data_IF_692346641205
#
_entry.id   IF_692346641205
#
_cell.length_a   1.000
_cell.length_b   1.000
_cell.length_c   1.000
_cell.angle_alpha   90.00
_cell.angle_beta   90.00
_cell.angle_gamma   90.00
#
_symmetry.space_group_name_H-M   'P 1'
#
loop_
_entity.id
_entity.type
_entity.pdbx_description
1 polymer ?
#
# COMPACT_ATOMS: atom_id res chain seq x y z
N UNK A 1 -78.80 -6.68 17.25
CA UNK A 1 -79.54 -7.19 15.75
C UNK A 1 -78.23 -7.61 15.27
N UNK A 2 -77.43 -9.17 15.41
CA UNK A 2 -78.21 -9.87 14.39
C UNK A 2 -77.85 -10.42 13.26
N UNK A 3 -76.52 -10.85 12.82
CA UNK A 3 -76.42 -11.24 11.08
C UNK A 3 -75.19 -11.93 11.76
N UNK A 4 -75.44 -13.51 11.43
CA UNK A 4 -74.25 -14.45 10.88
C UNK A 4 -74.35 -14.32 9.14
N UNK A 5 -72.94 -14.49 8.84
CA UNK A 5 -73.23 -15.48 7.66
C UNK A 5 -71.76 -16.28 8.10
N UNK A 6 -71.60 -17.35 7.68
CA UNK A 6 -71.18 -18.89 7.53
C UNK A 6 -70.22 -18.65 5.85
N UNK A 7 -69.01 -19.19 6.01
CA UNK A 7 -69.05 -20.32 4.86
C UNK A 7 -67.72 -19.52 3.84
N UNK A 8 -66.55 -20.47 4.18
CA UNK A 8 -66.35 -21.75 3.49
C UNK A 8 -64.50 -21.28 3.31
N UNK A 9 -64.18 -22.74 3.86
CA UNK A 9 -63.29 -23.34 3.78
C UNK A 9 -62.11 -23.98 2.83
N UNK A 10 -61.40 -23.60 2.02
CA UNK A 10 -61.22 -23.74 0.50
C UNK A 10 -59.61 -24.23 0.74
N UNK A 11 -59.45 -25.83 1.18
CA UNK A 11 -57.87 -26.27 1.55
C UNK A 11 -57.17 -25.94 0.21
N UNK A 12 -56.35 -25.97 -0.16
CA UNK A 12 -55.33 -25.82 -1.48
C UNK A 12 -54.06 -26.47 -0.53
N UNK A 13 -54.07 -27.90 -1.28
CA UNK A 13 -52.93 -28.54 -1.17
C UNK A 13 -51.84 -28.16 -2.13
N UNK A 14 -50.48 -27.16 -1.61
CA UNK A 14 -49.60 -27.20 -2.30
C UNK A 14 -48.93 -28.35 -2.31
N UNK A 15 -48.62 -28.86 -3.44
CA UNK A 15 -47.80 -30.50 -3.54
C UNK A 15 -45.86 -29.32 -3.38
N UNK A 16 -45.51 -29.53 -2.75
CA UNK A 16 -44.08 -29.83 -2.47
C UNK A 16 -43.28 -30.50 -3.20
N UNK A 17 -43.29 -30.18 -4.45
CA UNK A 17 -41.95 -31.07 -5.30
C UNK A 17 -40.28 -30.39 -4.88
N UNK A 18 -40.10 -31.23 -4.38
CA UNK A 18 -38.49 -30.57 -3.99
C UNK A 18 -37.28 -30.72 -5.37
N UNK A 19 -36.58 -30.05 -5.61
CA UNK A 19 -35.82 -29.68 -6.59
C UNK A 19 -34.68 -29.98 -5.52
N UNK A 20 -34.22 -30.76 -5.26
CA UNK A 20 -33.20 -31.20 -5.25
C UNK A 20 -32.04 -30.87 -6.41
N UNK A 21 -31.77 -29.63 -6.62
CA UNK A 21 -30.35 -29.31 -7.54
C UNK A 21 -29.27 -29.27 -6.92
N UNK A 22 -28.93 -30.66 -6.79
CA UNK A 22 -27.24 -30.92 -7.22
C UNK A 22 -27.35 -30.55 -8.59
N UNK A 23 -26.90 -29.85 -8.94
CA UNK A 23 -26.09 -28.90 -10.62
C UNK A 23 -24.66 -29.03 -10.44
N UNK A 24 -24.02 -30.16 -11.01
CA UNK A 24 -22.79 -30.58 -11.42
C UNK A 24 -22.75 -29.05 -12.38
N UNK A 25 -22.33 -28.36 -12.96
CA UNK A 25 -22.27 -27.35 -13.72
C UNK A 25 -20.81 -27.90 -14.86
N UNK A 26 -21.67 -28.71 -15.71
CA UNK A 26 -21.15 -29.19 -16.92
C UNK A 26 -22.03 -29.08 -18.00
N UNK A 27 -22.25 -27.70 -18.59
CA UNK A 27 -22.49 -27.68 -19.48
C UNK A 27 -22.83 -26.54 -20.61
N UNK A 28 -21.59 -25.49 -21.43
CA UNK A 28 -21.83 -24.28 -21.53
C UNK A 28 -22.33 -22.96 -21.26
N UNK A 29 -22.35 -22.83 -20.20
CA UNK A 29 -22.81 -21.69 -18.80
C UNK A 29 -21.05 -20.41 -19.03
N UNK A 30 -21.04 -19.50 -19.30
CA UNK A 30 -19.51 -18.40 -19.38
C UNK A 30 -19.49 -18.53 -17.69
N UNK A 31 -18.33 -18.80 -17.42
CA UNK A 31 -17.60 -18.07 -16.21
C UNK A 31 -17.87 -16.85 -15.98
N UNK A 32 -18.04 -16.31 -15.24
CA UNK A 32 -17.92 -15.10 -14.09
C UNK A 32 -16.99 -14.97 -12.91
N UNK A 33 -16.32 -14.21 -13.37
CA UNK A 33 -15.15 -13.51 -12.56
C UNK A 33 -15.49 -12.78 -11.64
N UNK A 34 -15.30 -12.04 -10.36
CA UNK A 34 -15.23 -10.84 -9.56
C UNK A 34 -13.89 -10.33 -9.17
N UNK A 35 -13.11 -9.67 -9.84
CA UNK A 35 -12.23 -8.75 -9.68
C UNK A 35 -12.40 -7.95 -8.61
N UNK A 36 -12.01 -7.71 -7.51
CA UNK A 36 -12.05 -6.59 -6.91
C UNK A 36 -10.82 -5.52 -7.08
N UNK A 37 -11.01 -4.42 -7.26
CA UNK A 37 -9.94 -3.48 -7.13
C UNK A 37 -9.44 -2.33 -6.35
N UNK A 38 -8.78 -2.01 -5.86
CA UNK A 38 -8.63 -0.60 -4.77
C UNK A 38 -8.35 0.40 -5.51
N UNK A 39 -8.05 0.45 -6.81
CA UNK A 39 -7.87 1.12 -7.72
C UNK A 39 -8.85 2.87 -7.28
N UNK A 40 -8.23 3.47 -6.72
CA UNK A 40 -8.84 5.04 -6.46
C UNK A 40 -8.75 6.14 -7.20
N UNK A 41 -7.88 6.74 -7.23
CA UNK A 41 -7.37 8.24 -8.49
C UNK A 41 -8.32 7.44 -9.93
N UNK A 42 -8.74 8.88 -10.28
CA UNK A 42 -9.82 8.57 -11.38
C UNK A 42 -8.92 7.53 -12.78
N UNK A 43 -7.52 7.87 -13.25
CA UNK A 43 -6.79 6.99 -14.42
C UNK A 43 -6.19 6.05 -13.76
N UNK A 44 -6.25 5.55 -12.60
CA UNK A 44 -6.18 4.35 -12.42
C UNK A 44 -7.17 3.01 -12.17
N UNK A 45 -8.54 3.79 -12.20
CA UNK A 45 -9.88 3.17 -11.84
C UNK A 45 -10.25 2.87 -13.20
N UNK A 46 -9.68 4.18 -14.30
CA UNK A 46 -10.13 3.88 -16.04
C UNK A 46 -9.15 3.32 -17.07
N UNK A 47 -7.95 2.75 -16.58
CA UNK A 47 -6.94 1.76 -16.48
C UNK A 47 -7.65 0.43 -16.12
N UNK A 48 -7.53 0.33 -14.85
CA UNK A 48 -8.91 -1.16 -14.96
C UNK A 48 -9.85 -1.48 -15.23
N UNK A 49 -10.97 -0.92 -15.41
CA UNK A 49 -11.96 -1.06 -15.93
C UNK A 49 -11.56 -1.05 -17.52
N UNK A 50 -10.94 -0.55 -18.51
CA UNK A 50 -10.56 -1.00 -19.64
C UNK A 50 -9.95 -1.90 -19.84
N UNK A 51 -8.87 -2.02 -19.56
CA UNK A 51 -8.34 -3.69 -18.68
C UNK A 51 -9.73 -5.00 -19.15
N UNK A 52 -9.98 -4.36 -18.17
CA UNK A 52 -10.91 -5.65 -17.78
C UNK A 52 -11.96 -5.66 -19.24
N UNK A 53 -12.39 -4.36 -19.63
CA UNK A 53 -13.18 -4.47 -21.27
C UNK A 53 -12.36 -5.51 -22.27
N UNK A 54 -10.89 -5.13 -22.60
CA UNK A 54 -10.23 -5.74 -23.13
C UNK A 54 -9.93 -7.14 -23.07
N UNK A 55 -9.63 -7.42 -21.49
CA UNK A 55 -10.11 -8.89 -21.32
C UNK A 55 -11.56 -9.74 -21.85
N UNK A 56 -12.66 -8.77 -21.30
CA UNK A 56 -13.81 -9.56 -22.00
C UNK A 56 -14.66 -9.73 -23.86
N UNK A 57 -13.52 -8.78 -24.22
CA UNK A 57 -14.28 -8.28 -25.77
C UNK A 57 -13.26 -9.99 -26.57
N UNK A 58 -12.01 -10.44 -25.86
CA UNK A 58 -10.68 -11.71 -26.17
C UNK A 58 -11.53 -13.06 -25.40
N UNK A 59 -12.52 -12.78 -24.62
CA UNK A 59 -12.16 -14.22 -23.87
C UNK A 59 -14.00 -14.37 -23.45
N UNK A 60 -14.49 -14.69 -24.46
CA UNK A 60 -16.29 -14.51 -24.45
C UNK A 60 -16.68 -15.38 -23.60
N UNK A 61 -15.89 -16.89 -23.03
CA UNK A 61 -15.92 -18.06 -22.34
C UNK A 61 -15.98 -17.77 -20.89
N UNK A 62 -14.97 -16.63 -20.73
CA UNK A 62 -14.92 -15.89 -19.32
C UNK A 62 -15.17 -14.29 -19.50
N UNK A 63 -16.06 -14.22 -18.64
CA UNK A 63 -16.39 -12.76 -18.49
C UNK A 63 -15.61 -12.43 -17.10
N UNK A 64 -15.06 -11.20 -16.57
CA UNK A 64 -14.50 -10.72 -15.41
C UNK A 64 -15.39 -9.05 -14.74
N UNK A 65 -15.76 -9.44 -14.28
CA UNK A 65 -16.88 -8.37 -13.40
C UNK A 65 -15.95 -7.26 -12.28
N UNK A 66 -15.54 -5.86 -12.80
CA UNK A 66 -15.00 -5.03 -11.98
C UNK A 66 -15.57 -5.18 -10.55
N UNK A 67 -14.91 -5.06 -9.42
CA UNK A 67 -16.10 -4.25 -8.22
C UNK A 67 -14.80 -3.12 -7.68
N UNK A 68 -15.56 -2.03 -7.21
CA UNK A 68 -15.03 -1.01 -6.64
C UNK A 68 -14.47 -1.35 -5.07
N UNK A 69 -13.64 -1.55 -4.51
CA UNK A 69 -13.81 -1.33 -3.44
C UNK A 69 -12.76 -0.04 -2.95
N UNK A 70 -11.92 -0.16 -1.56
CA UNK A 70 -11.47 0.93 -0.95
C UNK A 70 -10.40 0.63 0.08
N UNK A 71 -9.48 1.63 0.04
CA UNK A 71 -8.51 1.06 0.74
C UNK A 71 -8.57 1.26 2.25
N UNK A 72 -10.01 2.16 2.72
CA UNK A 72 -10.40 2.11 3.93
C UNK A 72 -10.35 1.24 4.71
N UNK A 73 -10.30 0.65 5.93
CA UNK A 73 -11.15 -1.01 6.11
C UNK A 73 -10.49 -2.25 5.27
N UNK A 74 -9.70 -2.06 4.82
CA UNK A 74 -9.90 -3.11 3.62
C UNK A 74 -9.80 -4.51 4.27
N UNK A 75 -8.81 -4.39 5.12
CA UNK A 75 -8.82 -5.58 6.10
C UNK A 75 -9.71 -6.00 6.39
N UNK A 76 -10.18 -5.63 7.10
CA UNK A 76 -11.54 -6.11 7.95
C UNK A 76 -12.77 -6.59 7.25
N UNK A 77 -12.71 -5.73 6.17
CA UNK A 77 -14.00 -6.06 4.38
C UNK A 77 -13.40 -7.15 4.24
N UNK A 78 -12.38 -7.82 3.76
CA UNK A 78 -11.97 -8.73 2.90
C UNK A 78 -12.40 -9.90 4.24
N UNK A 79 -11.61 -9.60 5.27
CA UNK A 79 -12.20 -10.87 6.23
C UNK A 79 -13.52 -11.47 6.27
N UNK A 80 -13.47 -10.41 6.71
CA UNK A 80 -15.73 -10.33 6.85
C UNK A 80 -16.17 -11.49 5.56
N UNK A 81 -15.97 -10.95 4.04
CA UNK A 81 -16.09 -11.23 3.21
C UNK A 81 -15.61 -12.64 2.97
N UNK A 82 -14.77 -13.14 3.39
CA UNK A 82 -14.22 -14.56 3.42
C UNK A 82 -15.07 -15.55 4.57
N UNK A 83 -15.19 -14.83 5.61
CA UNK A 83 -15.96 -16.06 6.25
C UNK A 83 -17.26 -15.71 5.88
N UNK A 84 -17.73 -15.08 5.14
CA UNK A 84 -19.09 -15.00 4.59
C UNK A 84 -19.34 -15.71 3.42
N UNK A 85 -18.31 -16.17 3.23
CA UNK A 85 -18.19 -17.09 1.89
C UNK A 85 -18.73 -16.00 0.45
N UNK A 86 -18.46 -14.88 0.64
CA UNK A 86 -18.73 -13.97 -0.62
C UNK A 86 -17.61 -13.06 -1.30
N UNK A 87 -16.32 -13.87 -0.85
CA UNK A 87 -15.01 -13.19 -1.17
C UNK A 87 -15.23 -12.92 -3.09
N UNK A 88 -14.27 -11.80 -3.52
CA UNK A 88 -14.46 -11.77 -4.69
C UNK A 88 -13.34 -12.90 -5.21
N UNK A 89 -13.31 -13.50 -6.69
CA UNK A 89 -12.44 -14.20 -7.15
C UNK A 89 -10.48 -13.93 -7.22
N UNK A 90 -10.30 -12.41 -7.44
CA UNK A 90 -9.37 -11.97 -7.21
C UNK A 90 -9.50 -10.62 -7.12
N UNK A 91 -8.37 -10.36 -5.79
CA UNK A 91 -8.40 -9.56 -4.80
C UNK A 91 -6.73 -8.50 -5.17
N UNK A 92 -7.19 -7.54 -5.22
CA UNK A 92 -6.48 -6.42 -5.23
C UNK A 92 -5.96 -5.87 -3.42
N UNK A 93 -4.85 -5.56 -3.28
CA UNK A 93 -4.96 -5.80 -1.86
C UNK A 93 -3.09 -5.62 -1.60
N UNK A 94 -2.45 -4.51 -0.90
CA UNK A 94 -0.94 -4.35 0.31
C UNK A 94 -0.67 -6.14 0.31
N UNK A 95 0.43 -6.34 0.22
CA UNK A 95 1.25 -7.55 0.63
C UNK A 95 1.44 -7.38 1.71
N UNK A 96 1.35 -6.86 3.05
CA UNK A 96 1.15 -6.18 4.26
C UNK A 96 0.30 -7.35 4.85
N UNK A 97 -1.11 -7.29 3.76
CA UNK A 97 -2.28 -8.37 4.66
C UNK A 97 -1.68 -9.83 4.44
N UNK A 98 -1.19 -9.92 3.40
CA UNK A 98 -1.69 -11.48 2.74
C UNK A 98 -1.03 -12.12 3.86
N UNK A 99 -0.27 -12.08 4.61
CA UNK A 99 0.98 -13.15 5.69
C UNK A 99 -0.98 -13.63 6.57
N UNK A 100 -1.58 -13.18 7.00
CA UNK A 100 -2.88 -12.94 7.84
C UNK A 100 -3.82 -13.62 7.26
N UNK A 101 -3.78 -13.26 5.91
CA UNK A 101 -4.98 -14.09 4.95
C UNK A 101 -4.57 -15.55 4.77
N UNK A 102 -3.08 -15.96 4.39
CA UNK A 102 -2.44 -16.64 3.40
C UNK A 102 -2.85 -18.10 5.27
N UNK A 103 -2.34 -17.33 6.27
CA UNK A 103 -2.53 -18.15 7.09
C UNK A 103 -3.60 -18.98 8.03
N UNK A 104 -4.59 -17.91 7.20
CA UNK A 104 -6.14 -18.00 7.49
C UNK A 104 -6.90 -19.02 6.35
N UNK A 105 -6.15 -19.37 5.93
CA UNK A 105 -6.04 -20.36 4.02
C UNK A 105 -7.20 -19.98 3.54
N UNK A 106 -7.34 -18.19 3.52
CA UNK A 106 -8.22 -17.41 2.53
C UNK A 106 -7.98 -17.22 1.42
N UNK A 107 -6.61 -17.71 1.17
CA UNK A 107 -5.99 -17.89 -0.28
C UNK A 107 -5.23 -18.46 -0.88
N UNK A 108 -5.52 -18.58 -1.96
CA UNK A 108 -4.75 -19.92 -2.67
C UNK A 108 -3.81 -20.01 -3.31
N UNK A 109 -2.70 -21.15 -2.76
CA UNK A 109 -1.23 -21.02 -3.71
C UNK A 109 -1.06 -20.94 -5.08
N UNK A 110 -0.82 -19.75 -5.43
CA UNK A 110 -0.44 -19.36 -7.27
C UNK A 110 0.56 -20.16 -7.20
N UNK A 111 1.13 -20.88 -7.14
CA UNK A 111 2.45 -21.79 -7.65
C UNK A 111 2.43 -22.75 -8.34
N UNK A 112 1.06 -23.26 -8.57
CA UNK A 112 0.85 -24.04 -9.22
C UNK A 112 0.13 -23.62 -10.61
N UNK A 113 -0.20 -22.22 -10.49
CA UNK A 113 -1.04 -21.52 -11.74
C UNK A 113 -0.30 -20.56 -12.44
N UNK A 114 0.19 -19.88 -11.88
CA UNK A 114 1.19 -18.82 -12.41
C UNK A 114 2.28 -19.03 -13.30
N UNK A 115 2.32 -18.46 -14.53
CA UNK A 115 3.17 -18.54 -15.81
C UNK A 115 4.12 -18.20 -15.99
N UNK A 116 5.33 -18.73 -16.71
CA UNK A 116 6.52 -18.95 -16.09
C UNK A 116 6.97 -17.54 -16.74
N UNK A 117 6.48 -17.07 -17.66
CA UNK A 117 6.32 -15.59 -18.33
C UNK A 117 6.61 -14.81 -16.86
N UNK A 118 5.65 -14.42 -16.40
CA UNK A 118 5.38 -13.58 -14.85
C UNK A 118 6.34 -13.90 -13.49
N UNK A 119 6.25 -15.64 -13.29
CA UNK A 119 7.58 -16.03 -12.59
C UNK A 119 8.95 -15.31 -12.91
N UNK A 120 9.14 -15.29 -14.18
CA UNK A 120 10.48 -14.52 -14.32
C UNK A 120 10.35 -13.27 -14.55
N UNK A 121 9.60 -12.17 -14.68
CA UNK A 121 10.01 -11.19 -14.81
C UNK A 121 9.75 -9.71 -13.47
N UNK A 122 9.12 -10.90 -12.48
CA UNK A 122 9.02 -10.17 -11.32
C UNK A 122 10.15 -10.52 -10.14
N UNK A 123 11.43 -9.52 -9.95
CA UNK A 123 12.12 -10.16 -8.74
C UNK A 123 11.98 -10.86 -8.14
N UNK A 124 13.09 -11.64 -7.49
CA UNK A 124 12.51 -12.63 -6.62
C UNK A 124 12.18 -11.51 -4.87
N UNK A 125 13.56 -10.66 -4.75
CA UNK A 125 12.55 -9.85 -4.13
C UNK A 125 11.52 -9.20 -3.56
N UNK A 126 10.52 -9.29 -4.72
CA UNK A 126 9.31 -8.84 -5.30
C UNK A 126 8.26 -10.01 -4.67
N UNK A 127 8.76 -11.00 -4.90
CA UNK A 127 8.14 -12.53 -4.50
C UNK A 127 8.10 -12.59 -2.93
N UNK A 128 9.06 -12.33 -2.67
CA UNK A 128 9.50 -12.45 -1.00
C UNK A 128 8.43 -11.66 -0.55
N UNK A 129 8.03 -10.15 -1.12
CA UNK A 129 6.72 -9.78 -0.25
C UNK A 129 5.00 -10.80 -0.10
N UNK A 130 5.13 -11.41 -0.53
CA UNK A 130 3.94 -12.40 -0.86
C UNK A 130 4.29 -13.83 -1.00
N UNK A 131 5.53 -14.53 -0.36
CA UNK A 131 5.87 -15.90 0.17
C UNK A 131 5.46 -16.09 1.56
N UNK A 132 4.96 -16.56 2.16
CA UNK A 132 4.17 -17.35 3.35
C UNK A 132 4.18 -18.87 3.34
N UNK A 133 5.04 -19.79 4.50
CA UNK A 133 5.08 -20.85 4.85
C UNK A 133 5.94 -21.89 3.01
N UNK A 134 6.68 -21.15 2.16
CA UNK A 134 7.12 -22.17 1.34
C UNK A 134 5.60 -21.77 0.06
N UNK A 135 4.67 -21.42 -0.22
CA UNK A 135 3.38 -20.89 -0.53
C UNK A 135 3.56 -19.24 -1.45
N UNK A 136 2.85 -19.49 -2.49
CA UNK A 136 3.02 -17.79 -3.25
C UNK A 136 1.22 -17.69 -3.20
N UNK A 137 1.11 -16.28 -2.19
CA UNK A 137 -0.43 -15.86 -1.88
C UNK A 137 -1.08 -14.64 -3.00
N UNK A 138 0.26 -14.06 -3.46
CA UNK A 138 -0.18 -13.14 -4.13
C UNK A 138 1.07 -12.68 -5.13
N UNK A 139 0.70 -11.93 -5.99
CA UNK A 139 1.40 -11.33 -7.36
C UNK A 139 1.68 -10.10 -7.46
N UNK A 140 3.29 -9.54 -7.31
CA UNK A 140 3.28 -8.04 -6.97
C UNK A 140 3.51 -7.29 -8.18
N UNK A 141 2.53 -6.39 -8.17
CA UNK A 141 2.69 -6.04 -9.35
C UNK A 141 2.57 -4.14 -9.33
N UNK A 142 2.48 -3.52 -8.65
CA UNK A 142 2.75 -1.95 -7.99
C UNK A 142 3.68 -1.67 -7.30
N UNK A 143 4.64 -1.08 -6.96
CA UNK A 143 5.15 -0.44 -5.63
C UNK A 143 5.60 1.09 -5.93
N UNK A 144 5.92 1.77 -4.77
CA UNK A 144 6.22 3.34 -4.61
C UNK A 144 7.10 3.34 -3.41
N UNK A 145 7.98 4.23 -3.81
CA UNK A 145 9.28 4.43 -3.28
C UNK A 145 8.62 6.13 -2.44
N UNK A 146 9.17 6.26 -0.83
CA UNK A 146 8.54 7.45 -0.36
C UNK A 146 9.56 8.55 -0.91
N UNK A 147 8.84 9.44 -1.19
CA UNK A 147 9.96 10.53 -2.02
C UNK A 147 9.60 12.19 -0.82
N UNK A 148 10.41 13.03 -1.37
CA UNK A 148 9.67 14.40 -1.32
C UNK A 148 9.56 15.35 -2.26
N UNK A 149 8.56 15.69 -2.11
CA UNK A 149 7.92 16.98 -3.49
C UNK A 149 8.14 18.15 -2.32
N UNK A 150 9.06 19.29 -3.17
CA UNK A 150 9.11 20.41 -2.83
C UNK A 150 9.08 20.97 -3.82
N UNK A 151 8.59 22.37 -3.08
CA UNK A 151 8.38 23.76 -3.87
C UNK A 151 10.02 24.19 -4.51
N UNK A 152 10.06 23.96 -5.83
CA UNK A 152 11.16 24.23 -6.70
C UNK A 152 11.90 26.21 -6.35
N UNK A 153 10.61 26.63 -6.90
CA UNK A 153 11.30 28.10 -6.24
C UNK A 153 11.81 28.52 -5.09
N UNK A 154 11.04 28.10 -3.99
CA UNK A 154 11.85 28.18 -2.55
C UNK A 154 12.84 27.46 -2.49
N UNK A 155 13.25 26.31 -2.83
CA UNK A 155 14.46 25.44 -2.63
C UNK A 155 15.82 26.50 -3.48
N UNK A 156 15.37 27.05 -4.75
CA UNK A 156 16.12 27.47 -5.61
C UNK A 156 16.95 29.33 -4.74
N UNK A 157 15.46 29.54 -4.26
CA UNK A 157 15.81 30.98 -3.68
C UNK A 157 16.48 30.79 -2.41
N UNK A 158 16.31 29.75 -2.09
CA UNK A 158 17.19 29.49 -0.36
C UNK A 158 18.70 29.30 -0.43
N UNK A 159 19.08 28.91 -2.30
CA UNK A 159 20.31 28.13 -2.75
C UNK A 159 20.96 27.07 -1.44
N UNK A 160 20.17 26.14 -1.07
CA UNK A 160 19.97 24.60 -0.66
C UNK A 160 20.55 23.91 -1.94
N UNK A 161 21.46 23.02 -1.87
CA UNK A 161 21.57 21.66 -2.90
C UNK A 161 20.83 21.03 -2.85
N UNK A 162 20.74 21.02 -4.31
CA UNK A 162 19.74 20.16 -4.30
C UNK A 162 19.69 18.56 -4.67
N UNK A 163 19.49 17.66 -3.87
CA UNK A 163 19.40 16.15 -3.63
C UNK A 163 19.06 15.47 -5.11
N UNK A 164 19.99 14.56 -5.43
CA UNK A 164 19.21 13.37 -6.47
C UNK A 164 19.88 12.12 -6.13
N UNK A 165 19.69 10.81 -6.84
CA UNK A 165 19.83 9.65 -6.34
C UNK A 165 21.10 9.17 -6.04
N UNK A 166 22.10 9.90 -6.87
CA UNK A 166 23.46 9.55 -6.99
C UNK A 166 24.22 10.27 -5.84
N UNK A 167 23.56 11.52 -5.32
CA UNK A 167 23.79 12.56 -4.08
C UNK A 167 22.75 13.06 -3.46
N UNK A 168 22.29 12.04 -2.29
CA UNK A 168 21.00 12.74 -1.67
C UNK A 168 21.47 13.28 -0.64
N UNK A 169 20.41 13.59 0.48
CA UNK A 169 20.93 14.27 1.49
C UNK A 169 20.91 13.13 2.50
N UNK A 170 21.76 13.09 3.60
CA UNK A 170 21.47 12.67 4.89
C UNK A 170 20.48 12.70 5.89
N UNK A 171 20.44 12.07 7.13
CA UNK A 171 18.84 12.72 7.83
C UNK A 171 19.41 14.13 8.54
N UNK A 172 20.77 13.83 8.89
CA UNK A 172 21.36 15.35 9.36
C UNK A 172 21.58 16.74 8.42
N UNK A 173 21.54 16.32 7.56
CA UNK A 173 21.79 17.43 5.78
C UNK A 173 19.79 17.97 5.87
N UNK A 174 19.04 16.83 5.92
CA UNK A 174 17.35 16.93 5.52
C UNK A 174 17.14 18.13 6.76
N UNK A 175 17.44 17.36 8.42
CA UNK A 175 17.18 18.38 9.24
C UNK A 175 17.52 20.04 9.06
N UNK A 176 19.33 20.18 8.88
CA UNK A 176 19.60 21.45 8.86
C UNK A 176 18.68 22.12 7.36
N UNK A 177 18.47 21.53 6.52
CA UNK A 177 17.95 22.21 5.26
C UNK A 177 16.33 22.59 5.58
N UNK A 178 15.82 21.55 6.48
CA UNK A 178 13.80 22.00 6.84
C UNK A 178 14.16 23.10 7.64
N UNK A 179 15.18 23.38 8.91
CA UNK A 179 15.45 24.38 9.35
C UNK A 179 15.60 25.57 8.71
N UNK A 180 16.51 25.81 7.55
CA UNK A 180 17.34 26.75 7.09
C UNK A 180 16.00 27.19 6.30
N UNK A 181 15.00 26.63 5.70
CA UNK A 181 13.95 26.58 4.62
C UNK A 181 12.92 27.27 5.92
N UNK A 182 13.03 27.32 7.72
CA UNK A 182 11.46 27.54 7.95
C UNK A 182 11.86 29.20 8.94
N UNK A 183 10.77 29.71 9.10
CA UNK A 183 10.83 30.90 9.94
C UNK A 183 9.70 32.00 9.35
N UNK A 184 9.27 32.91 10.08
CA UNK A 184 8.48 34.09 9.97
C UNK A 184 6.61 33.26 9.91
N UNK A 185 6.68 32.04 10.01
CA UNK A 185 5.47 31.28 10.12
C UNK A 185 5.13 30.56 9.19
N UNK A 186 6.22 29.97 8.28
CA UNK A 186 6.53 29.04 7.45
C UNK A 186 7.52 27.87 7.85
N UNK A 187 7.10 26.48 7.55
CA UNK A 187 8.46 25.85 7.75
C UNK A 187 8.82 24.90 6.79
N UNK A 188 10.14 24.35 6.61
CA UNK A 188 10.89 23.36 6.11
C UNK A 188 10.05 22.61 5.52
N UNK A 189 9.26 21.75 6.20
CA UNK A 189 9.27 20.47 6.05
C UNK A 189 7.60 20.48 6.66
N UNK A 190 6.19 19.56 6.10
CA UNK A 190 5.21 19.22 6.54
C UNK A 190 4.76 17.75 6.55
N UNK A 191 5.15 16.77 7.33
CA UNK A 191 4.98 15.34 7.86
C UNK A 191 3.63 14.69 7.68
N UNK A 192 3.14 14.76 7.01
CA UNK A 192 1.54 13.40 6.77
C UNK A 192 1.91 12.58 8.05
N UNK A 193 1.28 12.53 8.69
CA UNK A 193 1.66 10.98 10.09
C UNK A 193 0.25 10.80 10.39
N UNK A 194 -0.84 10.91 9.89
CA UNK A 194 -1.67 10.54 10.12
C UNK A 194 -2.07 9.05 10.62
N UNK A 195 -1.34 8.19 9.28
CA UNK A 195 -0.83 6.82 9.53
C UNK A 195 0.92 6.85 9.90
N UNK A 196 1.55 6.84 10.68
CA UNK A 196 2.86 7.15 10.82
C UNK A 196 3.74 5.53 10.94
N UNK A 197 3.06 4.53 11.19
CA UNK A 197 3.64 3.55 11.12
C UNK A 197 4.38 3.09 9.84
N UNK A 198 3.90 2.98 8.58
CA UNK A 198 4.42 2.54 7.61
C UNK A 198 5.86 3.50 6.74
N UNK A 199 5.33 4.99 6.85
CA UNK A 199 6.34 5.90 6.85
C UNK A 199 7.83 5.41 7.10
N UNK A 200 7.22 5.48 8.93
CA UNK A 200 8.22 5.71 9.40
C UNK A 200 9.44 4.50 9.64
N UNK A 201 8.47 3.19 9.39
CA UNK A 201 9.61 1.95 9.40
C UNK A 201 10.28 1.98 8.08
N UNK A 202 9.65 2.03 7.31
CA UNK A 202 10.16 1.88 5.80
C UNK A 202 11.21 2.89 5.39
N UNK A 203 11.15 4.32 5.80
CA UNK A 203 12.21 4.88 5.76
C UNK A 203 13.76 5.14 6.93
N UNK A 204 13.21 4.31 7.70
CA UNK A 204 13.75 3.75 9.16
C UNK A 204 14.82 2.47 8.10
N UNK A 205 14.90 1.94 6.97
CA UNK A 205 15.59 0.71 6.70
C UNK A 205 17.12 1.72 5.74
N UNK A 206 16.94 2.82 5.36
CA UNK A 206 18.05 3.58 5.20
C UNK A 206 18.79 4.24 6.12
N UNK A 207 18.69 3.56 7.22
CA UNK A 207 19.54 3.95 8.40
C UNK A 207 20.29 2.46 8.88
N UNK A 208 19.63 1.53 8.74
CA UNK A 208 20.05 -0.10 9.09
C UNK A 208 18.77 -0.66 10.34
N UNK A 209 17.85 0.55 10.11
CA UNK A 209 16.44 -0.25 11.36
C UNK A 209 16.00 -1.38 10.77
N UNK A 210 15.70 -2.45 12.04
CA UNK A 210 14.97 -3.37 11.54
C UNK A 210 14.03 -3.67 12.93
N UNK A 211 12.75 -3.54 12.64
CA UNK A 211 12.27 -3.12 13.79
C UNK A 211 11.52 -4.83 14.01
N UNK A 212 11.24 -5.18 13.65
CA UNK A 212 10.95 -7.13 13.78
C UNK A 212 12.00 -8.07 13.04
N UNK A 213 12.50 -8.55 14.39
CA UNK A 213 13.56 -9.63 14.33
C UNK A 213 13.07 -11.05 14.10
N UNK A 214 13.56 -11.79 12.79
CA UNK A 214 12.84 -13.07 13.23
C UNK A 214 14.06 -13.91 13.53
N UNK A 215 13.66 -14.74 14.74
CA UNK A 215 15.34 -16.18 15.01
C UNK A 215 14.80 -17.34 13.94
N UNK A 216 15.97 -18.31 14.22
CA UNK A 216 16.03 -19.83 13.87
C UNK A 216 14.94 -20.14 13.55
N UNK A 217 13.85 -20.17 14.22
CA UNK A 217 12.40 -21.20 14.62
C UNK A 217 11.29 -20.47 14.11
N UNK A 218 11.20 -19.40 13.33
CA UNK A 218 10.29 -18.20 12.86
C UNK A 218 10.12 -17.15 13.62
N UNK A 219 10.26 -17.07 14.89
CA UNK A 219 9.54 -16.37 15.78
C UNK A 219 9.93 -14.93 15.60
N UNK A 220 9.02 -14.32 15.60
CA UNK A 220 9.34 -13.27 15.54
C UNK A 220 9.57 -11.51 16.46
N UNK A 221 9.99 -11.22 17.03
CA UNK A 221 10.82 -10.25 18.33
C UNK A 221 10.43 -8.51 18.02
N UNK A 222 9.85 -7.96 18.21
CA UNK A 222 10.26 -6.52 18.17
C UNK A 222 11.23 -5.94 19.07
N UNK A 223 12.39 -5.31 18.49
CA UNK A 223 13.17 -4.34 19.12
C UNK A 223 13.66 -3.21 17.99
N UNK A 224 14.00 -2.31 19.27
CA UNK A 224 14.08 -0.64 18.75
C UNK A 224 15.50 -0.16 19.49
N UNK A 225 16.14 -0.38 18.28
CA UNK A 225 17.88 -0.06 18.69
C UNK A 225 18.08 1.31 17.86
N UNK A 226 19.19 1.81 17.74
CA UNK A 226 19.80 3.34 17.31
C UNK A 226 19.16 3.14 16.14
N UNK A 227 19.68 2.40 14.94
CA UNK A 227 19.06 2.08 13.62
C UNK A 227 17.69 3.21 13.53
N UNK A 228 16.82 2.17 14.46
CA UNK A 228 15.15 2.58 14.20
C UNK A 228 14.87 3.70 14.75
N UNK A 229 16.07 4.31 15.68
CA UNK A 229 15.21 5.47 16.67
C UNK A 229 15.90 6.92 15.15
N UNK A 230 16.96 7.12 14.02
CA UNK A 230 16.97 8.17 13.55
C UNK A 230 15.77 8.53 12.67
N UNK A 231 14.98 7.82 12.06
CA UNK A 231 13.49 8.46 11.38
C UNK A 231 12.64 9.13 12.33
N UNK A 232 12.92 8.32 13.45
CA UNK A 232 11.73 9.00 14.48
C UNK A 232 12.30 10.40 15.31
N UNK A 233 13.43 10.23 16.10
CA UNK A 233 13.79 11.05 16.25
C UNK A 233 14.24 12.70 15.67
N UNK A 234 14.56 12.44 14.05
CA UNK A 234 14.34 13.42 13.21
C UNK A 234 12.90 13.99 13.37
N UNK A 235 12.05 13.51 13.33
CA UNK A 235 10.75 14.22 13.07
C UNK A 235 10.20 14.63 14.08
N UNK A 236 10.63 14.30 15.51
CA UNK A 236 10.49 14.62 16.65
C UNK A 236 10.90 16.16 16.87
N UNK A 237 12.47 15.89 16.71
CA UNK A 237 13.25 16.97 16.55
C UNK A 237 12.80 18.07 15.74
N UNK A 238 12.65 17.87 14.59
CA UNK A 238 11.76 18.94 13.42
C UNK A 238 10.67 19.33 14.07
N UNK A 239 9.31 18.73 14.99
CA UNK A 239 8.39 19.16 15.29
C UNK A 239 8.60 20.49 16.62
N UNK A 240 9.11 19.20 17.36
CA UNK A 240 9.51 19.88 19.20
C UNK A 240 10.62 20.81 19.60
N UNK A 241 12.07 20.45 18.72
CA UNK A 241 13.40 21.31 18.71
C UNK A 241 13.39 22.51 17.65
N UNK A 242 13.49 22.02 16.80
CA UNK A 242 13.99 22.81 15.39
C UNK A 242 12.29 23.48 15.00
N UNK A 243 11.19 23.76 15.50
CA UNK A 243 9.90 23.98 15.06
C UNK A 243 10.50 24.16 13.56
N UNK A 244 10.69 23.26 13.05
CA UNK A 244 10.55 22.99 11.59
C UNK A 244 9.76 22.35 10.75
N UNK A 245 9.23 21.77 11.72
CA UNK A 245 7.93 20.96 11.05
C UNK A 245 6.90 21.61 11.33
N UNK A 246 5.73 21.47 10.25
CA UNK A 246 4.35 21.99 10.51
C UNK A 246 3.59 21.09 11.82
N UNK A 247 3.40 21.35 12.53
CA UNK A 247 2.62 20.72 14.02
C UNK A 247 0.78 20.61 13.31
N UNK A 248 0.73 21.33 12.56
CA UNK A 248 -0.79 21.06 12.05
C UNK A 248 -0.75 19.60 11.19
N UNK A 249 0.25 19.06 10.54
CA UNK A 249 0.25 17.92 9.68
C UNK A 249 0.60 16.81 10.17
N UNK A 250 0.82 16.67 11.44
CA UNK A 250 0.97 15.60 12.37
C UNK A 250 -0.04 14.33 12.30
N UNK A 251 -1.26 14.80 12.24
CA UNK A 251 -2.16 14.42 12.13
C UNK A 251 -3.07 14.02 10.99
N UNK A 252 -2.45 14.36 9.96
CA UNK A 252 -3.00 14.60 8.53
C UNK A 252 -2.85 13.82 7.45
N UNK A 253 -3.59 13.39 6.90
CA UNK A 253 -3.35 12.59 5.57
C UNK A 253 -2.44 13.34 4.74
N UNK A 254 -2.00 12.55 3.68
CA UNK A 254 -0.99 13.05 2.63
C UNK A 254 -1.85 14.23 1.75
N UNK A 255 -3.07 14.01 1.24
CA UNK A 255 -4.15 15.17 0.66
C UNK A 255 -4.19 15.95 1.24
N UNK A 256 -4.51 16.08 2.50
CA UNK A 256 -4.80 16.99 3.54
C UNK A 256 -3.63 18.49 3.41
N UNK A 257 -2.62 17.58 3.07
CA UNK A 257 -1.22 18.76 2.83
C UNK A 257 -0.72 19.88 2.06
N UNK A 258 -1.67 18.72 1.09
CA UNK A 258 -1.07 19.58 -0.31
C UNK A 258 -1.72 21.31 -0.91
N UNK A 259 -2.97 21.33 0.21
CA UNK A 259 -3.37 23.30 0.11
C UNK A 259 -2.11 23.87 1.01
N UNK A 260 -1.61 23.64 1.67
CA UNK A 260 -0.68 24.36 2.53
C UNK A 260 0.75 24.16 2.06
N UNK A 261 1.05 23.39 0.92
CA UNK A 261 2.22 23.61 0.19
C UNK A 261 2.03 24.17 -0.39
N UNK A 262 0.35 24.09 -1.79
CA UNK A 262 0.68 25.04 -2.36
C UNK A 262 0.46 26.61 -2.18
N UNK A 263 -0.23 26.62 -0.89
CA UNK A 263 -0.09 28.15 -0.53
C UNK A 263 1.45 28.49 0.06
N UNK A 264 2.64 27.73 0.16
CA UNK A 264 3.40 28.27 0.55
C UNK A 264 4.13 28.19 2.17
N UNK A 265 3.17 27.56 2.53
CA UNK A 265 3.13 27.36 3.99
C UNK A 265 4.60 26.08 4.20
N UNK A 266 4.95 25.50 3.73
CA UNK A 266 6.01 24.47 3.97
C UNK A 266 6.20 24.00 2.72
N UNK A 267 7.62 24.00 2.49
CA UNK A 267 8.67 23.68 1.87
C UNK A 267 8.75 22.88 0.96
N UNK A 268 9.05 21.33 1.62
CA UNK A 268 9.10 19.94 1.45
C UNK A 268 7.48 19.16 2.21
N UNK A 269 7.28 18.21 1.30
CA UNK A 269 6.60 17.29 2.06
C UNK A 269 7.01 15.58 1.78
N UNK A 270 7.18 15.13 2.61
CA UNK A 270 7.32 13.78 2.50
C UNK A 270 6.09 13.00 2.20
N UNK A 271 6.08 11.76 1.03
CA UNK A 271 4.91 12.15 0.25
C UNK A 271 5.27 9.78 -0.18
N UNK A 272 3.95 9.78 -0.64
CA UNK A 272 4.46 8.00 -1.45
C UNK A 272 4.09 8.75 -3.12
N UNK A 273 5.27 8.11 -3.88
CA UNK A 273 5.50 8.98 -5.67
C UNK A 273 4.21 8.76 -6.18
N UNK A 274 2.77 8.35 -5.59
CA UNK A 274 1.74 8.24 -6.60
C UNK A 274 0.55 9.51 -5.94
N UNK A 275 1.63 10.36 -4.66
CA UNK A 275 0.74 11.71 -4.67
C UNK A 275 0.45 12.47 -5.66
N UNK A 276 2.18 12.66 -6.42
CA UNK A 276 2.38 13.55 -7.52
C UNK A 276 1.10 13.78 -8.58
N UNK A 277 0.06 12.91 -8.90
CA UNK A 277 -0.86 12.65 -9.80
C UNK A 277 -1.75 14.11 -9.00
N UNK A 278 -2.16 14.08 -8.01
CA UNK A 278 -3.00 14.96 -6.94
C UNK A 278 -2.38 16.63 -7.14
N UNK A 279 -0.71 16.20 -7.26
CA UNK A 279 -0.24 17.55 -7.27
C UNK A 279 -0.43 18.17 -8.70
N UNK A 280 -0.08 16.86 -9.87
CA UNK A 280 -0.22 17.76 -11.35
C UNK A 280 -1.72 18.52 -11.13
N UNK A 281 -2.89 17.73 -10.60
CA UNK A 281 -3.88 18.21 -10.87
C UNK A 281 -4.55 19.57 -10.32
N UNK A 282 -4.08 19.21 -8.97
CA UNK A 282 -4.53 20.56 -8.24
C UNK A 282 -3.87 21.65 -7.83
N UNK A 283 -2.28 21.87 -8.20
CA UNK A 283 -1.36 22.68 -7.96
C UNK A 283 -1.71 23.77 -9.05
N UNK A 284 -2.20 25.19 -8.35
CA UNK A 284 -2.28 26.29 -9.16
C UNK A 284 -1.06 26.19 -10.45
N UNK A 285 -1.45 27.45 -11.38
CA UNK A 285 -0.68 26.99 -12.73
C UNK A 285 0.38 27.76 -12.45
N UNK A 286 1.52 27.32 -13.08
CA UNK A 286 2.92 28.08 -12.96
C UNK A 286 3.66 27.50 -11.19
N UNK A 287 2.64 26.83 -10.66
CA UNK A 287 3.34 26.36 -9.40
C UNK A 287 4.69 25.10 -9.91
N UNK A 288 5.90 25.95 -9.16
CA UNK A 288 7.09 25.29 -9.29
C UNK A 288 7.26 24.51 -8.72
N UNK A 289 7.16 23.17 -8.71
CA UNK A 289 7.60 21.79 -7.93
C UNK A 289 8.57 20.68 -8.29
N UNK A 290 9.18 20.04 -7.76
CA UNK A 290 9.96 19.16 -7.63
C UNK A 290 10.02 17.70 -6.91
N UNK A 291 10.12 16.34 -7.09
CA UNK A 291 10.34 15.27 -6.60
C UNK A 291 12.15 14.95 -6.15
N UNK A 292 12.31 15.20 -4.63
CA UNK A 292 13.31 14.34 -4.49
C UNK A 292 13.22 13.41 -3.80
N UNK A 293 14.77 12.45 -3.76
CA UNK A 293 14.91 11.49 -2.96
C UNK A 293 14.72 11.40 -1.52
N UNK A 294 13.73 10.59 -0.98
CA UNK A 294 13.98 10.64 0.39
C UNK A 294 15.29 11.06 0.86
N UNK A 295 15.96 11.04 2.40
CA UNK A 295 16.95 11.07 3.28
C UNK A 295 17.93 9.77 2.92
N UNK A 296 18.76 9.58 2.93
CA UNK A 296 20.07 8.65 2.93
C UNK A 296 20.41 8.47 4.51
N UNK A 297 20.56 6.83 4.75
CA UNK A 297 21.48 6.83 5.82
C UNK A 297 22.58 5.70 5.80
N UNK A 298 22.96 5.22 6.46
CA UNK A 298 24.31 4.39 6.87
C UNK A 298 23.57 3.65 5.67
N UNK A 299 23.06 2.98 5.34
CA UNK A 299 22.46 1.63 3.90
C UNK A 299 21.83 2.22 3.21
N UNK A 300 22.11 3.86 2.57
CA UNK A 300 21.96 4.66 1.44
C UNK A 300 20.45 4.79 1.44
N UNK A 301 19.80 4.68 0.16
CA UNK A 301 18.51 5.41 -0.32
C UNK A 301 17.91 4.03 0.24
N UNK A 302 18.04 3.10 0.29
CA UNK A 302 17.11 1.54 0.52
C UNK A 302 15.65 2.13 1.35
N UNK A 303 14.82 1.45 1.14
CA UNK A 303 13.49 1.94 1.63
C UNK A 303 12.09 0.49 1.72
N UNK A 304 11.74 0.62 2.81
CA UNK A 304 10.47 -0.77 2.79
C UNK A 304 9.78 -0.24 1.74
N UNK A 305 9.57 -1.08 1.25
CA UNK A 305 8.07 -1.10 0.60
C UNK A 305 6.77 -2.63 0.66
N UNK A 306 5.43 -1.94 0.48
CA UNK A 306 4.40 -3.31 0.46
C UNK A 306 3.97 -2.57 -0.50
N UNK A 307 4.34 -3.83 -1.80
CA UNK A 307 3.66 -3.91 -2.64
C UNK A 307 2.33 -3.92 -3.29
N UNK A 308 1.60 -3.35 -4.01
CA UNK A 308 0.21 -3.66 -4.36
C UNK A 308 0.44 -4.91 -4.78
N UNK A 309 -1.02 -6.39 -4.76
CA UNK A 309 -0.65 -7.35 -4.85
C UNK A 309 -2.04 -7.76 -5.38
N UNK A 310 -2.03 -8.67 -6.73
CA UNK A 310 -3.31 -9.41 -7.17
C UNK A 310 -3.35 -11.24 -6.40
N UNK A 311 -4.24 -11.15 -5.70
CA UNK A 311 -4.45 -12.67 -4.71
C UNK A 311 -5.53 -12.98 -5.85
N UNK A 312 -5.76 -14.58 -4.86
CA UNK A 312 -7.11 -15.27 -5.69
C UNK A 312 -7.40 -16.31 -4.58
N UNK A 313 -8.68 -16.04 -4.18
CA UNK A 313 -9.42 -16.46 -3.04
C UNK A 313 -9.42 -17.75 -2.89
N UNK A 314 -8.96 -18.62 -2.06
CA UNK A 314 -8.98 -20.40 -1.90
C UNK A 314 -10.24 -20.73 -2.26
N UNK A 315 -11.81 -20.06 -1.71
CA UNK A 315 -12.67 -20.52 -2.79
C UNK A 315 -13.24 -20.64 -3.64
N UNK A 316 -12.45 -19.63 -4.64
CA UNK A 316 -12.70 -19.37 -5.60
C UNK A 316 -12.74 -20.80 -6.85
N UNK A 317 -13.85 -20.92 -7.34
CA UNK A 317 -13.76 -22.32 -8.04
C UNK A 317 -13.15 -22.43 -9.43
N UNK A 318 -12.64 -21.10 -9.76
CA UNK A 318 -11.99 -20.83 -11.09
C UNK A 318 -10.76 -20.20 -10.70
N UNK A 319 -10.30 -21.08 -9.92
CA UNK A 319 -8.39 -20.50 -10.05
C UNK A 319 -7.55 -20.26 -10.99
N UNK A 320 -7.99 -21.25 -11.85
CA UNK A 320 -7.21 -20.87 -13.30
C UNK A 320 -7.37 -19.68 -14.15
N UNK A 321 -8.36 -19.89 -14.27
CA UNK A 321 -9.29 -18.49 -15.40
C UNK A 321 -9.00 -17.35 -14.32
N UNK A 322 -8.63 -17.39 -13.38
CA UNK A 322 -8.34 -15.97 -12.43
C UNK A 322 -6.89 -15.75 -12.85
N UNK A 323 -6.23 -16.78 -12.41
CA UNK A 323 -4.85 -16.65 -13.07
C UNK A 323 -4.55 -16.26 -13.71
N UNK A 324 -5.16 -16.91 -15.16
CA UNK A 324 -5.28 -16.18 -16.51
C UNK A 324 -5.58 -15.03 -16.94
N UNK A 325 -6.45 -14.56 -16.03
CA UNK A 325 -6.48 -12.76 -15.68
C UNK A 325 -5.98 -12.04 -15.50
N UNK A 326 -4.60 -12.26 -14.47
CA UNK A 326 -4.30 -11.68 -13.69
C UNK A 326 -2.64 -12.03 -14.57
N UNK A 327 -2.47 -12.72 -14.90
CA UNK A 327 -1.34 -12.94 -16.36
C UNK A 327 -1.83 -11.99 -17.20
N UNK A 328 -2.62 -11.87 -17.99
CA UNK A 328 -3.04 -10.95 -18.86
C UNK A 328 -2.98 -9.47 -18.00
N UNK A 329 -3.51 -8.92 -17.54
CA UNK A 329 -3.51 -7.45 -16.24
C UNK A 329 -1.84 -7.30 -15.82
N UNK A 330 -1.07 -8.34 -16.17
CA UNK A 330 0.64 -8.22 -15.84
C UNK A 330 1.33 -8.74 -16.50
N UNK A 331 0.60 -8.43 -18.34
CA UNK A 331 1.74 -8.54 -19.33
C UNK A 331 2.37 -7.07 -19.07
N UNK A 332 3.58 -6.78 -19.45
CA UNK A 332 4.56 -5.65 -19.49
C UNK A 332 3.89 -4.76 -20.27
N UNK A 333 3.06 -4.73 -21.35
CA UNK A 333 2.45 -3.07 -21.41
C UNK A 333 1.45 -2.89 -20.49
N UNK A 334 0.64 -3.77 -19.84
CA UNK A 334 -0.16 -3.86 -19.67
C UNK A 334 -0.18 -3.19 -17.73
N UNK A 335 0.83 -3.65 -17.44
CA UNK A 335 1.30 -3.34 -16.29
C UNK A 335 2.17 -2.08 -16.48
N UNK A 336 2.40 -1.69 -17.07
CA UNK A 336 2.85 -0.30 -17.86
C UNK A 336 1.78 0.64 -17.42
N UNK A 337 0.33 0.71 -17.99
CA UNK A 337 -0.80 1.35 -18.03
C UNK A 337 -1.31 1.48 -16.80
N UNK A 338 -1.36 0.56 -15.89
CA UNK A 338 -1.43 0.43 -14.69
C UNK A 338 -0.65 1.61 -14.08
N UNK A 339 0.19 1.23 -13.78
CA UNK A 339 1.45 2.19 -13.18
C UNK A 339 1.42 3.33 -13.77
N UNK A 340 1.23 3.43 -14.64
CA UNK A 340 0.85 5.24 -15.38
C UNK A 340 -0.23 5.69 -14.46
N UNK A 341 -1.48 4.92 -14.87
CA UNK A 341 -2.42 5.02 -14.01
C UNK A 341 -2.90 5.74 -12.58
N UNK A 342 -2.14 4.54 -11.96
CA UNK A 342 -1.61 4.25 -10.11
C UNK A 342 -1.14 6.24 -9.62
N UNK A 343 0.33 6.18 -11.04
CA UNK A 343 1.33 6.67 -10.35
C UNK A 343 2.61 5.85 -9.59
N UNK A 344 2.69 4.81 -9.96
CA UNK A 344 3.36 3.78 -9.03
C UNK A 344 4.44 3.37 -10.10
N UNK A 345 5.54 2.76 -9.66
CA UNK A 345 6.04 2.29 -10.09
C UNK A 345 6.08 0.92 -10.51
N UNK A 346 5.91 0.10 -11.86
CA UNK A 346 5.56 -1.85 -12.07
C UNK A 346 7.48 -2.31 -11.26
N UNK A 347 6.36 -3.88 -10.52
CA UNK A 347 7.32 -4.31 -9.89
C UNK A 347 8.30 -5.27 -11.39
N UNK A 348 7.23 -5.41 -12.35
CA UNK A 348 8.09 -5.95 -13.60
C UNK A 348 9.19 -5.68 -14.40
N UNK A 349 10.17 -6.61 -14.41
CA UNK A 349 11.45 -5.86 -14.99
C UNK A 349 11.76 -4.94 -16.23
N UNK A 350 10.54 -5.67 -17.17
CA UNK A 350 10.22 -5.31 -18.68
C UNK A 350 9.49 -4.09 -18.57
N UNK A 351 8.12 -4.05 -17.97
CA UNK A 351 7.27 -2.94 -17.86
C UNK A 351 8.43 -2.10 -16.85
N UNK A 352 8.91 -1.83 -16.23
CA UNK A 352 9.85 -0.97 -15.56
C UNK A 352 10.97 -0.29 -16.63
N UNK A 353 11.30 -0.48 -18.24
CA UNK A 353 12.31 -0.35 -18.89
C UNK A 353 11.50 0.56 -19.83
N UNK A 354 10.05 0.27 -19.77
CA UNK A 354 9.22 1.33 -20.53
C UNK A 354 9.54 3.61 -20.23
N UNK A 355 9.93 3.58 -21.55
CA UNK A 355 11.01 5.26 -21.59
C UNK A 355 9.49 6.11 -20.89
N UNK A 356 7.89 5.87 -20.67
CA UNK A 356 7.31 6.48 -20.03
C UNK A 356 7.55 7.06 -18.64
N UNK A 357 8.15 6.22 -18.00
CA UNK A 357 8.79 6.20 -16.48
C UNK A 357 10.01 6.65 -16.48
N UNK A 358 10.75 7.13 -17.60
CA UNK A 358 11.83 7.36 -17.12
C UNK A 358 11.99 8.86 -17.56
N UNK A 359 10.50 9.53 -17.81
CA UNK A 359 10.62 11.13 -18.36
C UNK A 359 11.02 12.09 -17.02
N UNK A 360 11.70 12.81 -17.00
CA UNK A 360 12.06 14.30 -16.03
C UNK A 360 10.67 14.66 -15.64
N UNK A 361 9.88 14.69 -16.96
CA UNK A 361 8.19 14.71 -16.08
C UNK A 361 7.62 14.73 -14.79
N UNK A 362 7.55 15.46 -14.26
CA UNK A 362 6.38 14.70 -12.80
C UNK A 362 6.77 13.79 -11.84
N UNK A 363 8.99 14.12 -12.18
CA UNK A 363 9.72 13.18 -11.34
C UNK A 363 9.68 11.59 -11.78
N UNK A 364 9.44 11.01 -12.87
CA UNK A 364 9.46 9.82 -13.50
C UNK A 364 10.85 9.19 -12.72
N UNK A 365 11.55 9.84 -13.95
CA UNK A 365 13.26 9.75 -13.49
C UNK A 365 13.54 9.79 -12.06
N UNK A 366 13.44 9.84 -11.65
CA UNK A 366 13.63 10.15 -9.80
C UNK A 366 12.91 9.09 -8.95
N UNK A 367 11.47 8.60 -9.36
CA UNK A 367 11.22 7.44 -8.46
C UNK A 367 11.62 5.96 -9.59
N UNK A 368 11.79 6.15 -10.98
CA UNK A 368 12.43 5.18 -11.49
C UNK A 368 14.23 4.64 -11.24
N UNK A 369 14.65 5.74 -10.83
CA UNK A 369 16.00 5.44 -9.91
C UNK A 369 15.72 4.88 -8.76
N UNK A 370 14.88 5.24 -8.02
CA UNK A 370 14.62 4.67 -6.46
C UNK A 370 14.60 3.25 -6.25
N UNK A 371 13.84 2.59 -7.74
CA UNK A 371 13.38 1.19 -7.57
C UNK A 371 14.45 0.17 -7.26
N UNK A 372 15.61 0.36 -7.57
CA UNK A 372 16.36 -0.35 -7.21
C UNK A 372 17.04 -0.55 -5.75
N UNK A 373 16.49 0.41 -4.77
CA UNK A 373 16.66 0.46 -3.67
C UNK A 373 15.60 0.35 -2.88
N UNK A 374 14.68 -0.44 -3.34
CA UNK A 374 13.59 -0.82 -2.89
C UNK A 374 13.80 -2.09 -1.80
N UNK A 375 13.32 -2.47 -0.86
CA UNK A 375 13.15 -3.88 -0.12
C UNK A 375 11.76 -3.93 0.04
N UNK A 376 11.59 -5.50 0.99
CA UNK A 376 10.42 -5.58 1.69
C UNK A 376 10.60 -5.18 2.68
N UNK A 377 9.43 -4.26 3.13
CA UNK A 377 8.92 -2.93 4.20
C UNK A 377 9.10 -4.45 5.41
N UNK A 378 9.75 -3.59 6.42
CA UNK A 378 9.80 -4.23 7.85
C UNK A 378 8.95 -5.18 8.41
N UNK A 379 7.63 -4.79 8.07
CA UNK A 379 6.23 -6.09 8.44
C UNK A 379 5.93 -6.57 8.06
N UNK A 380 6.56 -6.85 6.35
CA UNK A 380 6.51 -7.80 5.45
C UNK A 380 6.53 -9.48 6.08
N UNK A 381 5.98 -10.49 6.10
CA UNK A 381 5.45 -11.64 6.96
C UNK A 381 5.45 -11.65 8.56
N UNK A 382 5.01 -10.00 8.88
CA UNK A 382 4.80 -10.14 10.31
C UNK A 382 3.19 -10.80 10.72
N UNK A 383 2.47 -11.73 11.10
CA UNK A 383 1.33 -11.99 11.44
C UNK A 383 1.09 -11.17 12.58
N UNK A 384 0.02 -10.94 12.74
CA UNK A 384 -0.45 -9.44 13.78
C UNK A 384 -0.19 -8.30 14.23
N UNK A 385 0.85 -7.93 12.56
CA UNK A 385 0.93 -6.44 11.99
C UNK A 385 -0.06 -5.67 12.10
N UNK A 386 -1.18 -6.27 11.39
CA UNK A 386 -2.34 -4.95 11.41
C UNK A 386 -2.72 -4.70 13.12
N UNK A 387 -2.86 -5.51 13.98
CA UNK A 387 -3.32 -5.49 15.03
C UNK A 387 -2.46 -4.45 15.73
N UNK A 388 -0.81 -4.67 15.69
CA UNK A 388 -0.20 -4.24 16.23
C UNK A 388 0.25 -2.97 15.94
N UNK A 389 -0.31 -2.27 14.87
CA UNK A 389 0.31 -1.19 13.97
C UNK A 389 -1.39 -0.28 14.61
N UNK A 390 -2.07 -0.98 14.79
CA UNK A 390 -3.34 0.07 14.41
C UNK A 390 -3.50 0.15 16.13
N UNK A 391 -3.61 -0.97 17.20
CA UNK A 391 -3.91 -0.84 18.66
C UNK A 391 -2.57 -0.11 19.44
N UNK A 392 -1.00 -0.57 19.07
CA UNK A 392 -0.16 0.31 19.47
C UNK A 392 1.00 1.05 18.68
N UNK A 393 0.69 0.79 17.47
CA UNK A 393 2.27 1.67 17.06
C UNK A 393 2.00 2.79 16.55
N UNK A 394 0.72 3.07 16.39
CA UNK A 394 0.07 4.00 15.52
C UNK A 394 -0.33 5.30 16.54
N UNK A 395 -0.29 4.97 17.74
CA UNK A 395 -1.07 5.81 19.12
C UNK A 395 0.23 6.50 19.40
N UNK A 396 1.65 5.46 19.59
CA UNK A 396 2.84 6.08 20.19
C UNK A 396 3.66 6.39 19.33
N UNK A 397 3.42 6.56 18.05
CA UNK A 397 3.99 7.54 17.04
C UNK A 397 3.50 9.17 17.10
N UNK A 398 2.27 8.69 17.19
CA UNK A 398 1.55 10.16 16.95
C UNK A 398 1.91 10.85 18.33
N UNK A 399 1.77 9.57 19.43
CA UNK A 399 2.00 10.88 21.13
C UNK A 399 3.30 11.36 21.01
N UNK A 400 4.27 10.50 20.59
CA UNK A 400 5.56 10.67 20.40
C UNK A 400 6.14 11.93 19.67
N UNK A 401 4.99 11.88 18.04
CA UNK A 401 5.73 13.25 17.00
C UNK A 401 4.75 14.61 17.54
N UNK A 402 3.68 13.96 18.26
CA UNK A 402 3.29 15.21 19.11
C UNK A 402 3.87 15.65 20.49
N UNK A 403 5.08 15.25 20.71
CA UNK A 403 5.49 15.71 22.09
C UNK A 403 4.72 15.13 23.27
N UNK A 404 4.16 14.57 22.92
CA UNK A 404 3.10 13.68 24.51
C UNK A 404 3.58 12.81 25.14
N UNK A 405 4.28 12.44 24.62
CA UNK A 405 5.57 11.04 25.38
C UNK A 405 7.22 11.02 24.60
N UNK A 406 7.79 10.63 25.40
CA UNK A 406 9.17 11.08 25.76
C UNK A 406 10.03 9.44 24.78
N UNK A 407 10.72 9.72 24.10
CA UNK A 407 11.54 8.38 23.24
C UNK A 407 11.94 6.89 23.94
N UNK A 408 11.70 7.18 25.51
CA UNK A 408 11.78 5.82 26.50
C UNK A 408 10.50 5.14 26.51
N UNK A 409 9.61 5.79 26.30
CA UNK A 409 7.79 5.41 26.40
C UNK A 409 7.63 5.02 25.17
N UNK A 410 8.10 5.51 24.37
CA UNK A 410 7.54 5.07 22.98
C UNK A 410 8.70 3.67 22.35
N UNK A 411 10.00 3.80 22.90
CA UNK A 411 10.21 2.42 22.67
C UNK A 411 9.62 1.47 23.84
N UNK A 412 9.04 1.47 25.00
CA UNK A 412 8.51 0.28 25.63
C UNK A 412 7.26 0.11 25.43
N UNK A 413 6.39 1.04 24.53
CA UNK A 413 5.04 0.73 24.10
C UNK A 413 5.74 -0.15 23.02
N UNK A 414 6.11 0.24 22.04
CA UNK A 414 6.60 -0.56 20.79
C UNK A 414 6.88 -1.98 21.10
N UNK A 415 8.01 -2.35 22.09
CA UNK A 415 8.71 -3.51 22.08
C UNK A 415 8.11 -4.07 23.22
N UNK A 416 7.60 -3.91 24.43
CA UNK A 416 6.70 -4.28 25.33
C UNK A 416 5.37 -4.77 24.85
N UNK A 417 4.38 -4.34 24.73
CA UNK A 417 2.99 -4.14 24.20
C UNK A 417 2.94 -5.08 22.92
N UNK A 418 4.05 -4.34 22.15
CA UNK A 418 4.10 -5.26 20.66
C UNK A 418 4.37 -6.75 20.34
N UNK A 419 5.61 -7.10 21.73
CA UNK A 419 5.62 -8.25 21.66
C UNK A 419 4.26 -8.97 22.52
N UNK A 420 3.76 -8.40 23.01
CA UNK A 420 2.53 -9.08 23.76
C UNK A 420 1.58 -9.69 22.84
N UNK A 421 1.28 -8.68 21.58
CA UNK A 421 0.23 -8.59 20.71
C UNK A 421 1.03 -9.64 19.63
N UNK A 422 2.12 -9.36 19.16
CA UNK A 422 2.96 -10.81 18.42
C UNK A 422 2.50 -11.72 18.78
N UNK A 423 2.92 -12.51 20.14
CA UNK A 423 3.04 -13.57 20.59
C UNK A 423 1.42 -14.04 21.12
N UNK A 424 0.48 -13.64 20.43
CA UNK A 424 -0.81 -14.53 20.19
C UNK A 424 -0.72 -15.07 18.82
N UNK A 425 -0.27 -14.18 17.82
CA UNK A 425 -0.24 -15.17 16.49
C UNK A 425 0.67 -15.85 16.20
N UNK A 426 1.93 -16.02 17.32
CA UNK A 426 3.07 -16.93 16.96
C UNK A 426 2.94 -18.27 18.36
N UNK A 427 1.86 -18.65 18.08
CA UNK A 427 1.13 -20.11 19.15
C UNK A 427 1.28 -21.11 18.29
#
# INVERSE_FOLDING_TARGET
MRGRMTGLLALVLVLLAGCTSGGSDTAGGRITLRFQSLAWQQQSVEANKELVKEWNASHPDVRVEYVQGSWDSVHDQLLTSFEGGEAPDIIHDASDDLADFAYGDYLADLRGVLSARLKADIPQRSWQTATFGGGVYGVPFLQEPRVIVANGKWLKESGVRIPTPERPWSWAEFRSVTRRLSGRGKYGVAWPLKEPVSATLNLSLSAGGELFHRDADGKVTIRFGAADQVVPRTIHDQADTDHSASPTTLGSGGSDTLPGFFGGRYAMVPLGFSYRQQIVQQAPKGFDWQVLPAPAGADGLTQGVSPQTLSIAEDSPHKKEAAEFVDFLLRPKNMVRLALGDWMLPTGTQALKDPALHTAEDGWATGTALAGHLRSAPAQSVRGYPEWKDKVATPAFQEYYSGAIGLGELRGRLVKDGNLVLARYQR
#
